data_IF_204178040591
#
_entry.id   IF_204178040591
#
_cell.length_a   1.000
_cell.length_b   1.000
_cell.length_c   1.000
_cell.angle_alpha   90.00
_cell.angle_beta   90.00
_cell.angle_gamma   90.00
#
_symmetry.space_group_name_H-M   'P 1'
#
loop_
_entity.id
_entity.type
_entity.pdbx_description
1 polymer ?
#
# COMPACT_ATOMS: atom_id res chain seq x y z
N UNK A 1 40.26 -2.85 27.75
CA UNK A 1 39.48 -2.85 26.70
C UNK A 1 38.16 -3.59 26.53
N UNK A 2 37.75 -4.43 27.72
CA UNK A 2 36.04 -4.64 27.39
C UNK A 2 35.34 -3.48 27.77
N UNK A 3 35.33 -2.42 28.24
CA UNK A 3 34.11 -1.14 28.07
C UNK A 3 34.00 -0.37 27.34
N UNK A 4 35.27 -0.34 26.58
CA UNK A 4 35.18 1.13 25.39
C UNK A 4 34.21 0.07 24.47
N UNK A 5 34.12 -0.93 23.84
CA UNK A 5 33.35 -1.96 23.19
C UNK A 5 31.95 -2.32 23.04
N UNK A 6 31.98 -2.31 25.01
CA UNK A 6 30.22 -2.46 24.98
C UNK A 6 29.89 -0.74 25.09
N UNK A 7 30.55 0.20 25.63
CA UNK A 7 30.10 1.71 25.02
C UNK A 7 29.64 1.95 23.64
N UNK A 8 31.00 1.35 22.81
CA UNK A 8 30.44 1.54 21.22
C UNK A 8 28.84 0.62 20.79
N UNK A 9 28.84 -0.52 21.16
CA UNK A 9 28.00 -1.41 20.72
C UNK A 9 26.78 -0.45 21.61
N UNK A 10 26.49 -0.60 22.70
CA UNK A 10 25.39 0.08 22.85
C UNK A 10 24.68 1.66 22.57
N UNK A 11 25.92 2.50 21.99
CA UNK A 11 25.64 3.50 21.18
C UNK A 11 24.99 3.30 19.45
N UNK A 12 26.00 2.33 19.27
CA UNK A 12 25.64 1.48 17.51
C UNK A 12 24.02 1.00 17.89
N UNK A 13 23.61 0.69 18.39
CA UNK A 13 22.26 0.34 18.96
C UNK A 13 20.97 1.27 19.00
N UNK A 14 21.56 2.41 19.90
CA UNK A 14 20.75 3.45 20.11
C UNK A 14 20.95 4.33 18.92
N UNK A 15 21.37 4.61 18.38
CA UNK A 15 21.58 4.77 16.85
C UNK A 15 20.79 4.03 15.93
N UNK A 16 20.38 2.46 15.59
CA UNK A 16 20.05 2.38 15.22
C UNK A 16 18.64 2.70 15.21
N UNK A 17 18.04 2.24 16.63
CA UNK A 17 16.15 2.30 17.09
C UNK A 17 16.21 3.46 16.79
N UNK A 18 17.32 5.07 16.80
CA UNK A 18 16.35 6.15 16.52
C UNK A 18 16.38 6.21 15.06
N UNK A 19 17.16 5.66 14.54
CA UNK A 19 17.03 6.01 12.51
C UNK A 19 15.73 4.76 12.44
N UNK A 20 15.73 4.16 12.97
CA UNK A 20 13.95 3.32 12.65
C UNK A 20 12.88 3.93 13.20
N UNK A 21 13.20 4.43 14.38
CA UNK A 21 11.56 4.88 15.09
C UNK A 21 11.63 6.56 13.93
N UNK A 22 13.00 7.01 13.40
CA UNK A 22 12.59 8.31 12.73
C UNK A 22 12.27 7.89 11.38
N UNK A 23 12.46 6.68 10.63
CA UNK A 23 11.95 6.49 9.41
C UNK A 23 10.17 6.02 9.51
N UNK A 24 10.26 5.23 10.63
CA UNK A 24 8.76 4.89 10.78
C UNK A 24 7.90 6.14 10.91
N UNK A 25 8.21 7.70 11.49
CA UNK A 25 7.52 8.50 12.23
C UNK A 25 7.67 9.30 10.93
N UNK A 26 8.45 9.13 9.84
CA UNK A 26 8.85 9.81 8.47
C UNK A 26 7.31 9.09 7.81
N UNK A 27 7.11 8.11 7.59
CA UNK A 27 6.17 7.03 6.80
C UNK A 27 4.94 7.55 7.63
N UNK A 28 4.50 7.61 8.61
CA UNK A 28 3.70 7.91 9.35
C UNK A 28 2.96 9.26 9.04
N UNK A 29 3.60 10.37 8.91
CA UNK A 29 3.62 11.55 8.31
C UNK A 29 3.47 11.82 7.57
N UNK A 30 4.38 11.17 6.24
CA UNK A 30 3.91 11.57 4.70
C UNK A 30 3.22 10.53 4.06
N UNK A 31 3.23 9.39 4.18
CA UNK A 31 2.91 8.22 3.94
C UNK A 31 3.61 7.82 2.36
N UNK A 32 4.89 8.26 3.00
CA UNK A 32 6.17 7.73 1.95
C UNK A 32 7.25 7.10 2.09
N UNK A 33 7.98 6.62 1.47
CA UNK A 33 9.36 5.51 1.80
C UNK A 33 9.12 4.14 2.46
N UNK A 34 9.32 3.11 2.61
CA UNK A 34 9.47 1.64 2.96
C UNK A 34 8.88 2.06 4.52
N UNK A 35 7.54 1.30 4.82
CA UNK A 35 7.18 1.12 6.60
C UNK A 35 7.23 -0.14 6.86
N UNK A 36 6.62 -0.48 8.41
CA UNK A 36 6.78 -1.32 8.98
C UNK A 36 5.93 -2.65 8.06
N UNK A 37 5.01 -2.40 7.43
CA UNK A 37 4.02 -3.19 6.74
C UNK A 37 3.94 -2.97 5.60
N UNK A 38 4.29 -2.15 4.56
CA UNK A 38 4.40 -2.42 3.31
C UNK A 38 6.08 -1.53 3.06
N UNK A 39 6.98 -3.23 3.05
CA UNK A 39 8.08 -2.96 2.79
C UNK A 39 8.36 -3.46 1.37
N UNK A 40 9.15 -3.14 0.54
CA UNK A 40 9.69 -3.32 -0.58
C UNK A 40 11.47 -3.52 -0.77
N UNK A 41 11.84 -4.35 -1.95
CA UNK A 41 13.03 -4.47 -2.43
C UNK A 41 13.06 -3.10 -4.11
N UNK A 42 14.09 -3.33 -4.34
CA UNK A 42 14.78 -3.33 -5.85
C UNK A 42 13.93 -3.70 -6.96
N UNK A 43 13.05 -4.64 -6.89
CA UNK A 43 12.25 -4.86 -7.94
C UNK A 43 11.06 -4.49 -8.00
N UNK A 44 10.68 -3.55 -6.82
CA UNK A 44 9.19 -2.96 -6.89
C UNK A 44 9.25 -1.73 -7.85
N UNK A 45 10.61 -1.58 -6.95
CA UNK A 45 11.26 0.08 -7.24
C UNK A 45 11.33 0.51 -9.05
N UNK A 46 11.83 -0.58 -9.71
CA UNK A 46 12.32 -1.15 -11.19
C UNK A 46 11.12 -1.13 -11.86
N UNK A 47 10.19 -2.06 -10.72
CA UNK A 47 8.51 -2.45 -11.73
C UNK A 47 8.04 -1.33 -12.03
N UNK A 48 7.95 -0.10 -10.49
CA UNK A 48 7.10 1.16 -10.30
C UNK A 48 7.95 1.96 -11.63
N UNK A 49 9.23 1.81 -11.66
CA UNK A 49 10.13 2.91 -13.09
C UNK A 49 9.51 2.49 -14.44
N UNK A 50 9.42 1.00 -14.37
CA UNK A 50 9.10 0.62 -15.75
C UNK A 50 7.36 1.10 -15.88
N UNK A 51 6.52 1.01 -15.01
CA UNK A 51 4.86 1.28 -14.98
C UNK A 51 4.87 2.84 -15.57
N UNK A 52 5.65 3.92 -14.31
CA UNK A 52 5.46 5.05 -14.94
C UNK A 52 6.45 5.89 -15.86
N UNK A 53 6.83 5.02 -16.58
CA UNK A 53 7.94 5.61 -17.61
C UNK A 53 7.03 6.31 -19.02
N UNK A 54 7.17 7.86 -18.69
CA UNK A 54 6.70 8.49 -19.99
C UNK A 54 5.53 9.10 -18.78
N UNK A 55 5.16 9.13 -17.85
CA UNK A 55 4.25 9.54 -17.06
C UNK A 55 4.54 10.98 -16.66
N UNK A 56 3.74 12.17 -17.04
CA UNK A 56 4.28 13.39 -17.20
C UNK A 56 4.45 14.35 -15.45
N UNK A 57 3.59 13.62 -14.66
CA UNK A 57 2.66 14.56 -12.79
C UNK A 57 2.32 13.01 -12.48
N UNK A 58 1.90 13.39 -11.14
CA UNK A 58 1.81 12.32 -10.56
C UNK A 58 0.30 11.95 -10.29
N UNK A 59 -0.67 12.47 -11.29
CA UNK A 59 -1.80 11.55 -11.52
C UNK A 59 -1.89 10.70 -12.39
N UNK A 60 -1.18 10.54 -13.42
CA UNK A 60 -0.25 9.83 -14.92
C UNK A 60 0.44 8.54 -14.05
N UNK A 61 1.27 9.01 -13.04
CA UNK A 61 1.34 7.63 -12.02
C UNK A 61 0.56 7.14 -11.58
N UNK A 62 -0.30 7.58 -10.63
CA UNK A 62 -1.20 6.59 -9.77
C UNK A 62 -2.03 6.18 -10.55
N UNK A 63 -2.57 6.73 -11.72
CA UNK A 63 -3.02 5.72 -12.64
C UNK A 63 -2.39 4.53 -13.61
N UNK A 64 -1.48 4.67 -13.98
CA UNK A 64 -0.69 3.85 -14.37
C UNK A 64 -0.70 2.96 -13.52
N UNK A 65 -0.27 2.98 -12.03
CA UNK A 65 0.05 2.20 -11.13
C UNK A 65 -1.03 1.15 -11.15
N UNK A 66 -2.10 2.09 -10.92
CA UNK A 66 -3.40 1.65 -10.39
C UNK A 66 -4.31 0.58 -11.18
N UNK A 67 -3.93 0.83 -13.26
CA UNK A 67 -4.13 -0.02 -14.33
C UNK A 67 -3.38 -0.94 -14.19
N UNK A 68 -1.87 -0.92 -13.78
CA UNK A 68 -0.88 -2.31 -13.35
C UNK A 68 -1.15 -2.91 -12.56
N UNK A 69 -1.74 -3.19 -11.53
CA UNK A 69 -2.12 -3.46 -10.03
C UNK A 69 -3.77 -4.39 -10.79
N UNK A 70 -4.28 -3.33 -11.31
CA UNK A 70 -5.89 -4.05 -11.20
C UNK A 70 -6.06 -4.99 -12.19
N UNK A 71 -4.84 -5.12 -13.37
CA UNK A 71 -4.80 -5.92 -14.64
C UNK A 71 -3.60 -6.68 -14.54
N UNK A 72 -3.30 -6.97 -13.68
CA UNK A 72 -1.75 -8.09 -13.63
C UNK A 72 -2.16 -8.91 -12.35
N UNK A 73 -2.75 -8.44 -11.11
CA UNK A 73 -3.16 -9.47 -9.98
C UNK A 73 -4.74 -9.77 -10.41
N UNK A 74 -4.92 -10.84 -9.97
CA UNK A 74 -5.90 -11.60 -9.86
C UNK A 74 -6.45 -11.83 -8.13
N UNK A 75 -7.57 -11.34 -8.19
CA UNK A 75 -8.47 -11.40 -6.64
C UNK A 75 -8.03 -13.57 -6.43
N UNK A 76 -7.37 -13.86 -4.98
CA UNK A 76 -7.07 -14.95 -4.82
C UNK A 76 -8.21 -15.71 -3.44
N UNK A 77 -9.62 -16.03 -4.41
CA UNK A 77 -10.78 -17.04 -3.48
C UNK A 77 -10.63 -17.78 -2.47
N UNK A 78 -9.41 -18.69 -2.99
CA UNK A 78 -8.54 -19.62 -2.30
C UNK A 78 -8.04 -19.13 -1.32
N UNK A 79 -7.54 -17.82 -0.65
CA UNK A 79 -6.67 -17.62 0.14
C UNK A 79 -6.53 -18.41 1.63
N UNK A 80 -5.87 -19.25 2.09
CA UNK A 80 -5.81 -19.58 3.64
C UNK A 80 -5.82 -18.43 4.40
N UNK A 81 -6.03 -18.09 4.95
CA UNK A 81 -5.93 -17.06 6.16
C UNK A 81 -5.27 -17.76 7.28
N UNK A 82 -5.24 -18.86 7.25
CA UNK A 82 -3.78 -19.32 8.61
C UNK A 82 -2.24 -19.13 8.10
N UNK A 83 -2.26 -18.61 6.71
CA UNK A 83 -1.10 -17.68 5.93
C UNK A 83 -0.75 -16.81 6.21
N UNK A 84 -0.19 -16.03 7.37
CA UNK A 84 -0.40 -14.37 7.62
C UNK A 84 1.01 -14.29 6.94
N UNK A 85 1.37 -14.44 6.25
CA UNK A 85 2.51 -13.92 5.37
C UNK A 85 1.95 -13.52 4.23
N UNK A 86 2.10 -11.66 4.45
CA UNK A 86 1.54 -10.50 3.71
C UNK A 86 3.16 -10.32 3.22
N UNK A 87 3.45 -10.81 2.05
CA UNK A 87 4.87 -10.53 1.11
C UNK A 87 4.33 -9.97 -0.42
N UNK A 88 5.13 -8.73 -0.59
CA UNK A 88 5.18 -8.28 -2.10
C UNK A 88 5.49 -8.97 -2.90
N UNK A 89 6.59 -9.83 -2.81
CA UNK A 89 7.19 -10.36 -3.41
C UNK A 89 6.61 -11.64 -3.82
N UNK A 90 5.77 -12.48 -2.89
CA UNK A 90 4.85 -13.11 -3.29
C UNK A 90 4.18 -13.12 -4.01
N UNK A 91 3.29 -11.49 -3.99
CA UNK A 91 2.02 -11.03 -4.71
C UNK A 91 2.28 -11.22 -6.23
N UNK A 92 3.79 -10.56 -6.39
CA UNK A 92 4.30 -10.06 -7.72
C UNK A 92 4.76 -11.87 -8.65
N UNK A 93 4.99 -12.57 -7.81
CA UNK A 93 5.49 -13.64 -8.46
C UNK A 93 4.56 -14.93 -8.33
N UNK A 94 3.31 -14.78 -7.27
CA UNK A 94 2.23 -15.27 -8.00
C UNK A 94 0.60 -15.11 -8.37
N UNK A 95 1.28 -13.35 -9.00
CA UNK A 95 0.12 -12.29 -10.00
C UNK A 95 -1.45 -13.16 -8.97
N UNK A 96 -1.36 -13.15 -7.92
CA UNK A 96 -2.69 -13.70 -6.88
C UNK A 96 -2.34 -12.63 -5.51
N UNK A 97 -3.71 -12.14 -4.69
CA UNK A 97 -3.36 -11.58 -3.72
C UNK A 97 -5.29 -11.55 -3.33
N UNK A 98 -5.46 -11.13 -1.89
CA UNK A 98 -6.69 -10.44 -1.31
C UNK A 98 -6.66 -9.36 -1.09
N UNK A 99 -7.06 -8.20 -0.83
CA UNK A 99 -7.30 -6.82 -0.77
C UNK A 99 -6.52 -5.99 -0.24
N UNK A 100 -5.85 -7.11 1.09
CA UNK A 100 -4.65 -6.62 1.62
C UNK A 100 -3.35 -6.35 0.84
N UNK A 101 -3.07 -7.88 0.23
CA UNK A 101 -1.58 -8.04 -0.74
C UNK A 101 -1.93 -6.91 -1.77
N UNK A 102 -3.07 -6.78 -2.41
CA UNK A 102 -3.71 -5.44 -3.69
C UNK A 102 -2.79 -4.18 -3.25
N UNK A 103 -3.63 -3.74 -1.85
CA UNK A 103 -3.12 -2.61 -1.58
C UNK A 103 -2.27 -2.20 -1.03
N UNK A 104 -1.20 -3.22 -0.67
CA UNK A 104 0.39 -3.05 -0.27
C UNK A 104 1.35 -2.85 -1.21
N UNK A 105 1.05 -3.86 -2.25
CA UNK A 105 1.52 -3.74 -3.58
C UNK A 105 1.46 -2.05 -4.65
N UNK A 106 0.19 -1.38 -4.50
CA UNK A 106 -0.17 -0.51 -4.69
C UNK A 106 0.40 0.44 -3.93
N UNK A 107 0.70 0.71 -2.41
CA UNK A 107 1.28 1.15 -1.60
C UNK A 107 2.75 1.26 -1.79
N UNK A 108 3.61 0.24 -2.39
CA UNK A 108 4.91 -0.02 -2.44
C UNK A 108 5.29 0.91 -3.56
N UNK A 109 4.87 0.63 -5.15
CA UNK A 109 4.57 1.31 -6.13
C UNK A 109 4.55 2.76 -6.48
N UNK A 110 3.52 3.24 -5.11
CA UNK A 110 3.28 4.82 -5.26
C UNK A 110 4.32 5.40 -4.14
N UNK A 111 5.08 4.56 -3.42
CA UNK A 111 5.70 5.34 -2.25
C UNK A 111 7.03 5.08 -3.05
N UNK A 112 7.45 3.84 -3.84
CA UNK A 112 8.73 4.05 -4.69
C UNK A 112 8.41 5.33 -5.36
N UNK A 113 7.85 5.74 -6.03
CA UNK A 113 7.89 7.05 -6.96
C UNK A 113 7.87 8.38 -5.97
N UNK A 114 8.18 8.11 -4.76
CA UNK A 114 8.00 9.76 -4.26
C UNK A 114 6.39 10.02 -3.54
N UNK A 115 5.28 9.03 -4.16
CA UNK A 115 3.97 9.55 -4.10
C UNK A 115 2.87 9.38 -2.59
N UNK A 116 2.81 9.81 -2.22
CA UNK A 116 2.28 9.42 -0.49
C UNK A 116 1.03 8.53 -0.34
N UNK A 117 1.37 7.86 -0.19
CA UNK A 117 0.19 6.83 -0.27
C UNK A 117 -0.03 5.80 1.05
N UNK A 118 -1.34 5.69 1.49
CA UNK A 118 -1.37 4.95 3.34
C UNK A 118 -2.23 3.49 2.73
N UNK A 119 -2.14 2.45 3.25
CA UNK A 119 -2.93 1.36 3.31
C UNK A 119 -4.25 1.54 4.27
N UNK A 120 -5.62 1.16 4.20
CA UNK A 120 -6.43 1.60 4.97
C UNK A 120 -7.17 0.47 4.99
N UNK A 121 -7.23 0.13 5.99
CA UNK A 121 -8.21 -1.20 7.04
C UNK A 121 -9.53 -0.92 7.34
N UNK A 122 -10.75 -1.54 7.38
CA UNK A 122 -11.69 -1.27 7.70
C UNK A 122 -12.55 -2.51 7.37
N UNK A 123 -13.99 -1.95 8.14
CA UNK A 123 -14.85 -3.14 8.40
C UNK A 123 -16.05 -2.57 7.26
N UNK A 124 -16.92 -3.24 7.35
CA UNK A 124 -18.52 -2.84 6.19
C UNK A 124 -19.06 -2.48 7.48
N UNK A 125 -19.87 -1.80 7.88
CA UNK A 125 -20.61 -0.38 9.15
C UNK A 125 -21.78 -1.49 9.24
N UNK A 126 -22.13 -2.42 8.46
CA UNK A 126 -23.39 -3.14 8.79
C UNK A 126 -23.01 -4.42 8.65
N UNK A 127 -21.63 -4.75 8.84
CA UNK A 127 -20.92 -6.29 9.00
C UNK A 127 -19.32 -6.39 9.57
N UNK A 128 -19.64 -6.47 10.70
CA UNK A 128 -18.12 -6.22 10.90
C UNK A 128 -17.27 -7.25 10.65
N UNK A 129 -17.75 -8.04 10.03
CA UNK A 129 -17.14 -9.15 9.86
C UNK A 129 -15.89 -9.34 8.74
N UNK A 130 -17.00 -8.56 7.90
CA UNK A 130 -16.72 -8.43 6.43
C UNK A 130 -15.51 -7.02 6.39
N UNK A 131 -13.99 -7.52 6.60
CA UNK A 131 -12.54 -6.60 6.92
C UNK A 131 -12.51 -6.23 5.47
N UNK A 132 -12.18 -5.57 5.17
CA UNK A 132 -11.68 -5.01 3.61
C UNK A 132 -10.25 -3.84 4.28
N UNK A 133 -9.31 -3.62 2.79
CA UNK A 133 -8.45 -2.79 3.08
C UNK A 133 -8.40 -2.23 1.34
N UNK A 134 -8.19 -1.10 1.44
CA UNK A 134 -7.85 -0.52 0.73
C UNK A 134 -7.02 0.60 0.32
N UNK A 135 -6.70 1.53 -0.50
CA UNK A 135 -5.46 2.78 -0.31
C UNK A 135 -6.21 4.09 0.00
N UNK A 136 -5.42 4.94 0.30
CA UNK A 136 -5.70 6.43 0.23
C UNK A 136 -4.41 7.19 -0.32
N UNK A 137 -4.53 7.99 -1.18
CA UNK A 137 -3.17 8.67 -2.07
C UNK A 137 -3.66 9.88 -2.39
N UNK A 138 -2.31 10.44 -2.10
CA UNK A 138 -2.47 12.04 -2.36
C UNK A 138 -1.81 12.23 -4.14
N UNK A 139 -2.23 12.99 -4.49
CA UNK A 139 -1.91 13.49 -5.99
C UNK A 139 -3.15 14.73 -6.20
N UNK A 140 -2.45 15.67 -7.17
CA UNK A 140 -2.87 17.13 -7.54
C UNK A 140 -3.71 17.85 -6.46
N UNK A 141 -3.31 17.42 -5.13
CA UNK A 141 -3.40 18.60 -4.15
C UNK A 141 -5.03 17.83 -2.89
N UNK A 142 -5.11 16.57 -3.42
CA UNK A 142 -6.29 16.01 -2.67
C UNK A 142 -5.79 14.42 -2.33
N UNK A 143 -6.60 14.16 -1.36
CA UNK A 143 -6.61 12.49 -0.89
C UNK A 143 -7.77 12.16 -1.60
N UNK A 144 -7.17 10.73 -2.70
CA UNK A 144 -8.12 9.85 -2.81
C UNK A 144 -8.07 8.46 -2.18
N UNK A 145 -9.49 7.97 -2.15
CA UNK A 145 -9.66 6.49 -1.92
C UNK A 145 -9.72 5.90 -3.34
N UNK A 146 -9.00 4.37 -3.40
CA UNK A 146 -8.94 3.70 -4.24
C UNK A 146 -8.97 2.44 -4.17
N UNK A 147 -9.46 1.43 -4.83
CA UNK A 147 -9.44 0.11 -4.59
C UNK A 147 -8.99 -0.71 -5.48
N UNK A 148 -7.52 -0.54 -5.71
CA UNK A 148 -7.23 -2.19 -6.90
C UNK A 148 -7.96 -3.57 -7.22
N UNK A 149 -8.36 -3.90 -5.83
CA UNK A 149 -8.88 -5.13 -5.97
C UNK A 149 -10.11 -5.93 -6.38
N UNK A 150 -11.33 -4.43 -5.80
CA UNK A 150 -12.47 -4.04 -6.26
C UNK A 150 -12.29 -4.19 -7.81
N UNK A 151 -11.29 -3.18 -8.43
CA UNK A 151 -11.87 -3.26 -9.63
C UNK A 151 -11.21 -4.43 -10.35
N UNK A 152 -9.93 -5.33 -9.98
CA UNK A 152 -9.81 -6.48 -10.30
C UNK A 152 -11.30 -7.37 -10.48
N UNK A 153 -11.78 -7.59 -9.51
CA UNK A 153 -12.99 -8.32 -9.10
C UNK A 153 -13.78 -7.94 -10.35
N UNK A 154 -14.30 -6.80 -10.38
CA UNK A 154 -14.89 -5.52 -11.10
C UNK A 154 -14.69 -6.57 -12.96
N UNK A 155 -13.42 -6.21 -13.19
CA UNK A 155 -12.83 -6.64 -14.10
C UNK A 155 -12.90 -8.17 -14.57
N UNK A 156 -12.77 -9.02 -14.27
CA UNK A 156 -13.11 -10.35 -13.97
C UNK A 156 -14.45 -10.60 -14.51
N UNK A 157 -15.27 -9.68 -13.78
CA UNK A 157 -16.40 -9.69 -14.02
C UNK A 157 -17.59 -9.11 -15.53
N UNK A 158 -16.28 -8.38 -16.32
CA UNK A 158 -16.28 -8.11 -17.61
C UNK A 158 -17.33 -6.90 -17.39
N UNK A 159 -16.89 -5.91 -15.97
CA UNK A 159 -17.41 -4.16 -15.82
C UNK A 159 -16.19 -3.68 -16.00
N UNK A 160 -16.32 -1.98 -16.18
CA UNK A 160 -15.69 -1.31 -16.41
C UNK A 160 -14.94 -0.90 -15.24
N UNK A 161 -13.63 -1.16 -15.40
CA UNK A 161 -12.79 -0.20 -14.35
C UNK A 161 -13.05 1.24 -13.28
N UNK A 162 -12.14 1.68 -12.59
CA UNK A 162 -12.33 3.03 -11.56
C UNK A 162 -13.94 2.93 -11.16
N UNK A 163 -14.28 1.74 -10.75
CA UNK A 163 -15.33 1.92 -9.72
C UNK A 163 -15.59 2.36 -8.62
N UNK A 164 -14.22 2.39 -8.21
CA UNK A 164 -14.12 2.85 -6.77
C UNK A 164 -12.98 3.79 -6.90
N UNK A 165 -12.89 4.68 -7.62
CA UNK A 165 -12.33 6.09 -7.27
C UNK A 165 -12.98 7.23 -6.92
N UNK A 166 -12.90 7.48 -5.72
CA UNK A 166 -13.69 8.63 -4.94
C UNK A 166 -12.66 9.62 -4.83
N UNK A 167 -12.72 11.11 -5.78
CA UNK A 167 -12.25 11.81 -5.64
C UNK A 167 -13.11 12.48 -4.46
N UNK A 168 -12.12 12.60 -2.99
CA UNK A 168 -12.55 13.40 -2.19
C UNK A 168 -13.47 14.70 -2.01
N UNK A 169 -14.63 14.60 -1.10
CA UNK A 169 -14.80 15.46 0.09
C UNK A 169 -14.88 13.95 1.12
N UNK A 170 -13.85 14.50 1.79
CA UNK A 170 -13.58 13.63 3.28
C UNK A 170 -14.76 12.70 3.52
N UNK A 171 -15.82 13.06 3.98
CA UNK A 171 -17.31 12.33 4.19
C UNK A 171 -18.13 11.47 3.46
N UNK A 172 -17.35 10.91 2.70
CA UNK A 172 -18.69 9.90 1.45
C UNK A 172 -18.17 8.27 1.65
N UNK A 173 -16.79 7.93 2.44
CA UNK A 173 -16.52 6.34 2.91
C UNK A 173 -16.80 5.98 4.24
N UNK A 174 -16.90 6.89 4.78
CA UNK A 174 -17.42 6.70 6.53
C UNK A 174 -19.07 6.68 6.14
N UNK A 175 -20.03 6.44 5.35
CA UNK A 175 -21.24 5.61 5.22
C UNK A 175 -21.22 4.26 5.49
N UNK A 176 -19.95 3.78 4.56
CA UNK A 176 -20.10 2.30 3.97
C UNK A 176 -19.23 1.53 4.94
N UNK A 177 -17.67 2.03 5.19
CA UNK A 177 -16.95 1.52 6.28
C UNK A 177 -16.52 1.99 7.57
N UNK A 178 -16.28 1.34 8.27
CA UNK A 178 -15.54 2.16 9.82
C UNK A 178 -14.17 2.08 9.32
N UNK A 179 -13.23 3.05 9.68
CA UNK A 179 -11.65 2.69 9.40
C UNK A 179 -11.41 2.52 10.56
N UNK A 180 -10.19 1.35 10.80
CA UNK A 180 -10.13 1.00 12.35
C UNK A 180 -8.18 1.17 11.75
N UNK A 181 -7.81 1.31 11.06
CA UNK A 181 -5.78 1.46 10.64
C UNK A 181 -5.74 2.21 9.60
N UNK A 182 -4.79 3.56 9.50
CA UNK A 182 -3.54 3.80 8.37
C UNK A 182 -2.48 3.91 8.72
N UNK A 183 -1.92 3.04 7.60
CA UNK A 183 0.01 3.42 7.76
C UNK A 183 0.66 2.87 6.13
#
# INVERSE_FOLDING_TARGET
>A
MKKKSVIAITVAILLLTLTFAGSCLYVRLTGRGNGVTTVWGSDVEALSDAICKGCKNEREKVYAIYDWVTLNITYDYEFDTEYQYFDIDRTLSTRKGICFDFSNLFCALCRSQNISCYVVDGYDRTDREKLHTWNRVFFDGIWCNLDTSFDAVRKAEGKSLYGFIQLEKYDSQDKEYVITRIY
#
